data_IF_164594095605
#
_entry.id   IF_164594095605
#
_cell.length_a   1.000
_cell.length_b   1.000
_cell.length_c   1.000
_cell.angle_alpha   90.00
_cell.angle_beta   90.00
_cell.angle_gamma   90.00
#
_symmetry.space_group_name_H-M   'P 1'
#
loop_
_entity.id
_entity.type
_entity.pdbx_description
1 polymer ?
#
# COMPACT_ATOMS: atom_id res chain seq x y z
N UNK A 1 4.06 -11.22 21.04
CA UNK A 1 4.46 -10.58 20.19
C UNK A 1 4.77 -8.82 19.85
N UNK A 2 5.65 -8.21 19.43
CA UNK A 2 5.38 -6.62 18.90
C UNK A 2 4.19 -6.64 18.28
N UNK A 3 3.77 -5.56 18.50
CA UNK A 3 2.05 -5.01 18.35
C UNK A 3 2.25 -4.56 16.77
N UNK A 4 3.56 -4.27 15.94
CA UNK A 4 3.64 -3.87 14.59
C UNK A 4 3.19 -5.35 13.96
N UNK A 5 3.70 -6.17 14.55
CA UNK A 5 4.17 -7.73 13.30
C UNK A 5 2.48 -7.84 13.68
N UNK A 6 1.88 -7.90 14.22
CA UNK A 6 0.41 -8.28 14.97
C UNK A 6 -0.60 -7.68 13.67
N UNK A 7 -0.14 -6.41 13.45
CA UNK A 7 -0.66 -5.58 12.02
C UNK A 7 0.10 -6.00 10.73
N UNK A 8 0.55 -6.51 10.53
CA UNK A 8 1.56 -7.01 9.46
C UNK A 8 0.85 -8.32 9.45
N UNK A 9 0.92 -9.24 10.46
CA UNK A 9 0.04 -10.30 9.78
C UNK A 9 -1.92 -10.13 9.48
N UNK A 10 -2.30 -9.33 10.63
CA UNK A 10 -3.74 -9.21 10.30
C UNK A 10 -3.49 -8.51 8.83
N UNK A 11 -2.68 -7.69 8.19
CA UNK A 11 -3.13 -7.25 6.73
C UNK A 11 -2.79 -8.07 5.98
N UNK A 12 -1.61 -9.28 6.01
CA UNK A 12 -1.71 -10.36 5.12
C UNK A 12 -2.89 -11.27 5.21
N UNK A 13 -3.44 -11.76 6.36
CA UNK A 13 -4.20 -12.33 6.76
C UNK A 13 -5.94 -11.60 5.52
N UNK A 14 -5.90 -10.43 5.88
CA UNK A 14 -6.88 -9.54 5.24
C UNK A 14 -6.42 -10.07 3.62
N UNK A 15 -5.19 -9.75 2.83
CA UNK A 15 -4.92 -9.56 1.73
C UNK A 15 -5.32 -11.08 1.01
N UNK A 16 -5.24 -12.01 1.92
CA UNK A 16 -5.45 -13.31 1.39
C UNK A 16 -6.73 -13.75 1.20
N UNK A 17 -7.80 -13.20 3.02
CA UNK A 17 -9.00 -13.24 2.74
C UNK A 17 -9.59 -12.86 1.40
N UNK A 18 -9.55 -11.16 1.33
CA UNK A 18 -9.90 -10.69 0.20
C UNK A 18 -9.27 -11.30 -1.30
N UNK A 19 -8.46 -11.31 -1.69
CA UNK A 19 -7.32 -11.87 -2.89
C UNK A 19 -7.66 -12.96 -3.12
N UNK A 20 -7.77 -14.29 -2.60
CA UNK A 20 -8.16 -15.27 -2.90
C UNK A 20 -9.53 -15.51 -3.78
N UNK A 21 -10.39 -14.51 -3.10
CA UNK A 21 -12.05 -15.18 -3.64
C UNK A 21 -12.26 -14.00 -5.05
N UNK A 22 -11.09 -13.03 -4.88
CA UNK A 22 -11.40 -12.11 -5.93
C UNK A 22 -10.75 -13.00 -7.36
N UNK A 23 -9.59 -13.68 -7.51
CA UNK A 23 -9.17 -14.70 -8.08
C UNK A 23 -10.40 -15.59 -8.72
N UNK A 24 -10.95 -16.47 -7.82
CA UNK A 24 -12.02 -16.89 -8.21
C UNK A 24 -13.34 -16.32 -9.06
N UNK A 25 -13.48 -15.41 -8.33
CA UNK A 25 -14.16 -14.30 -8.96
C UNK A 25 -14.57 -14.06 -10.42
N UNK A 26 -12.70 -13.06 -10.56
CA UNK A 26 -12.94 -12.87 -11.84
C UNK A 26 -12.24 -14.07 -12.55
N UNK A 27 -12.00 -15.27 -12.51
CA UNK A 27 -11.91 -16.41 -13.05
C UNK A 27 -13.48 -16.96 -13.64
N UNK A 28 -14.11 -16.67 -12.64
CA UNK A 28 -15.86 -17.11 -13.16
C UNK A 28 -16.11 -16.35 -14.11
N UNK A 29 -15.99 -14.62 -13.81
CA UNK A 29 -16.59 -14.05 -14.57
C UNK A 29 -16.19 -14.42 -16.09
N UNK A 30 -14.52 -14.60 -16.09
CA UNK A 30 -14.27 -14.06 -17.37
C UNK A 30 -14.81 -15.88 -17.82
N UNK A 31 -16.03 -16.65 -17.66
CA UNK A 31 -16.14 -17.77 -18.39
C UNK A 31 -15.08 -18.83 -18.08
N UNK A 32 -14.65 -19.04 -16.60
CA UNK A 32 -13.63 -20.47 -16.58
C UNK A 32 -15.01 -21.60 -16.33
N UNK A 33 -14.72 -22.72 -16.90
CA UNK A 33 -15.34 -24.44 -17.06
C UNK A 33 -15.65 -24.58 -15.97
N UNK A 34 -15.51 -24.33 -14.97
CA UNK A 34 -15.96 -25.47 -13.81
C UNK A 34 -16.28 -24.25 -12.62
N UNK A 35 -17.42 -24.92 -12.15
CA UNK A 35 -18.42 -23.99 -10.80
C UNK A 35 -17.23 -23.48 -9.97
N UNK A 36 -16.70 -22.46 -9.79
CA UNK A 36 -15.75 -21.86 -8.81
C UNK A 36 -16.65 -21.47 -7.85
N UNK A 37 -16.03 -21.03 -6.22
CA UNK A 37 -17.11 -20.82 -5.07
C UNK A 37 -16.94 -19.30 -5.25
N UNK A 38 -17.77 -18.51 -5.41
CA UNK A 38 -17.46 -16.92 -5.37
C UNK A 38 -18.85 -16.14 -4.41
N UNK A 39 -19.37 -16.80 -3.99
CA UNK A 39 -19.78 -15.94 -2.56
C UNK A 39 -19.31 -15.68 -1.60
N UNK A 40 -18.11 -15.66 -1.39
CA UNK A 40 -17.45 -15.20 -0.16
C UNK A 40 -17.47 -14.27 0.23
N UNK A 41 -17.18 -12.53 -0.62
CA UNK A 41 -17.30 -11.81 -0.57
C UNK A 41 -18.41 -10.95 -1.01
N UNK A 42 -18.86 -9.67 -0.61
CA UNK A 42 -19.90 -9.18 -1.47
C UNK A 42 -19.36 -7.72 -1.76
N UNK A 43 -18.02 -7.62 -0.67
CA UNK A 43 -17.38 -5.87 -0.92
C UNK A 43 -16.01 -6.07 -1.08
N UNK A 44 -15.04 -7.28 -2.05
CA UNK A 44 -14.03 -7.34 -1.93
C UNK A 44 -13.30 -5.71 -1.93
N UNK A 45 -13.12 -4.83 -2.64
CA UNK A 45 -12.83 -3.78 -2.81
C UNK A 45 -12.67 -3.43 -1.43
N UNK A 46 -13.20 -3.38 -0.05
CA UNK A 46 -13.58 -2.76 1.31
C UNK A 46 -12.23 -3.59 2.32
N UNK A 47 -12.72 -4.75 1.56
CA UNK A 47 -11.26 -5.73 2.40
C UNK A 47 -10.07 -5.17 1.82
N UNK A 48 -9.63 -5.10 0.60
CA UNK A 48 -8.74 -4.34 -0.04
C UNK A 48 -8.17 -3.22 0.64
N UNK A 49 -9.33 -2.19 0.64
CA UNK A 49 -8.90 -0.96 1.22
C UNK A 49 -8.77 -0.23 2.32
N UNK A 50 -9.84 -0.89 3.20
CA UNK A 50 -9.79 -0.48 4.19
C UNK A 50 -9.15 -1.52 5.07
N UNK A 51 -9.33 -2.60 4.60
CA UNK A 51 -8.70 -4.03 5.87
C UNK A 51 -6.83 -3.57 5.26
N UNK A 52 -6.59 -4.46 3.65
CA UNK A 52 -5.19 -4.74 3.93
C UNK A 52 -4.32 -3.41 3.89
N UNK A 53 -4.57 -2.16 2.69
CA UNK A 53 -4.25 -1.10 2.59
C UNK A 53 -4.09 -0.29 4.00
N UNK A 54 -5.24 -0.11 4.93
CA UNK A 54 -5.47 0.68 5.77
C UNK A 54 -4.31 0.00 7.23
N UNK A 55 -4.46 -1.55 7.40
CA UNK A 55 -3.53 -2.12 8.20
C UNK A 55 -1.96 -1.77 7.94
N UNK A 56 -1.91 -2.22 6.71
CA UNK A 56 -0.15 -1.65 6.16
C UNK A 56 0.25 -0.33 6.22
N UNK A 57 -0.54 0.58 6.25
CA UNK A 57 -0.66 1.86 6.29
C UNK A 57 -0.43 2.63 7.92
N UNK A 58 -1.51 1.83 8.60
CA UNK A 58 -1.26 1.99 9.56
C UNK A 58 -0.25 1.58 10.97
N UNK A 59 0.34 0.70 10.20
CA UNK A 59 1.48 -0.30 10.63
C UNK A 59 2.71 1.00 10.65
N UNK A 60 2.94 1.18 9.18
CA UNK A 60 3.75 2.11 8.78
C UNK A 60 4.07 3.52 9.34
N UNK A 61 2.97 4.16 9.51
CA UNK A 61 2.68 5.10 10.53
C UNK A 61 2.80 5.23 11.97
N UNK A 62 2.15 4.04 12.68
CA UNK A 62 1.99 3.64 13.78
C UNK A 62 3.26 3.15 14.07
N UNK A 63 4.27 2.74 13.30
CA UNK A 63 5.43 1.84 13.70
C UNK A 63 6.66 2.11 13.44
N UNK A 64 6.81 2.29 12.00
CA UNK A 64 8.44 2.66 10.88
C UNK A 64 8.17 3.88 11.08
N UNK A 65 7.26 4.78 10.42
CA UNK A 65 7.70 6.51 11.29
C UNK A 65 7.37 6.92 12.29
N UNK A 66 6.72 5.99 13.42
CA UNK A 66 7.26 6.41 14.90
C UNK A 66 8.56 6.06 15.03
N UNK A 67 9.05 4.81 14.97
CA UNK A 67 10.33 4.38 15.74
C UNK A 67 11.41 5.63 14.54
N UNK A 68 11.02 5.62 13.46
CA UNK A 68 12.27 6.54 12.77
C UNK A 68 11.85 8.28 13.20
N UNK A 69 10.92 8.31 13.76
CA UNK A 69 11.34 9.93 14.08
C UNK A 69 11.19 10.09 15.81
N UNK A 70 10.86 9.38 16.37
CA UNK A 70 10.88 9.07 17.73
C UNK A 70 11.92 8.39 18.25
N UNK A 71 12.42 7.19 17.52
CA UNK A 71 13.31 6.40 18.25
C UNK A 71 12.29 5.06 18.52
N UNK A 72 10.81 5.29 18.72
CA UNK A 72 10.01 4.47 19.30
C UNK A 72 8.76 3.98 18.59
N UNK A 73 8.65 3.13 18.73
CA UNK A 73 6.92 2.74 17.79
C UNK A 73 5.97 3.41 18.72
N UNK A 74 5.09 3.64 18.39
CA UNK A 74 3.65 3.96 19.01
C UNK A 74 3.25 3.42 20.17
N UNK A 75 2.24 3.79 20.97
CA UNK A 75 2.05 2.56 22.71
C UNK A 75 1.01 1.79 21.49
N UNK A 76 1.22 0.58 22.52
CA UNK A 76 0.43 -0.65 22.25
C UNK A 76 -1.37 -0.23 22.29
N UNK A 77 -1.45 0.64 23.16
CA UNK A 77 -2.93 1.00 23.61
C UNK A 77 -3.69 1.95 22.31
N UNK A 78 -2.97 2.33 21.06
CA UNK A 78 -3.38 2.89 20.67
C UNK A 78 -2.71 1.82 18.71
N UNK A 79 -1.88 1.19 19.11
CA UNK A 79 -1.69 0.22 18.09
C UNK A 79 -3.00 -0.64 17.89
N UNK A 80 -3.59 -1.33 18.90
CA UNK A 80 -4.32 -2.54 18.91
C UNK A 80 -5.47 -2.44 19.16
N UNK A 81 -6.07 -1.15 19.36
CA UNK A 81 -7.72 -0.94 19.20
C UNK A 81 -7.41 -0.55 17.63
N UNK A 82 -6.52 0.72 17.03
CA UNK A 82 -6.55 0.39 15.35
C UNK A 82 -6.88 -0.58 14.64
N UNK A 83 -5.98 -1.97 15.53
CA UNK A 83 -6.03 -3.24 14.77
C UNK A 83 -7.71 -3.94 14.55
N UNK A 84 -8.24 -3.63 15.73
CA UNK A 84 -9.29 -3.97 16.54
C UNK A 84 -10.77 -3.80 15.52
N UNK A 85 -10.41 -2.15 15.74
CA UNK A 85 -11.47 -1.22 14.49
C UNK A 85 -11.46 -2.14 13.24
N UNK A 86 -10.06 -1.98 12.51
CA UNK A 86 -10.06 -2.19 11.43
C UNK A 86 -10.92 -4.01 11.22
N UNK A 87 -10.27 -4.67 11.46
CA UNK A 87 -11.35 -5.93 11.97
C UNK A 87 -13.06 -5.76 12.23
N UNK A 88 -12.81 -5.57 12.91
CA UNK A 88 -14.59 -5.31 13.35
C UNK A 88 -15.17 -4.42 11.93
N UNK A 89 -14.31 -3.59 11.55
CA UNK A 89 -15.04 -2.68 10.25
C UNK A 89 -15.43 -3.61 9.55
N UNK A 90 -14.42 -4.33 8.66
CA UNK A 90 -14.68 -5.41 7.76
C UNK A 90 -15.48 -6.37 7.98
N UNK A 91 -15.54 -7.02 9.17
CA UNK A 91 -16.39 -8.03 9.80
C UNK A 91 -18.10 -7.71 9.73
N UNK A 92 -17.86 -6.35 10.10
CA UNK A 92 -19.19 -5.50 9.90
C UNK A 92 -19.69 -5.36 8.20
N UNK A 93 -18.61 -5.25 7.66
CA UNK A 93 -18.75 -4.54 6.13
C UNK A 93 -19.21 -6.04 5.48
N UNK A 94 -18.95 -7.21 5.71
CA UNK A 94 -19.12 -8.36 5.03
C UNK A 94 -20.92 -9.05 5.69
N UNK A 95 -21.10 -8.20 6.66
CA UNK A 95 -22.72 -8.27 7.33
C UNK A 95 -23.41 -7.13 6.18
N UNK A 96 -22.79 -6.43 5.77
CA UNK A 96 -23.79 -5.26 4.94
C UNK A 96 -24.43 -4.25 6.12
N UNK A 97 -23.50 -3.79 6.95
CA UNK A 97 -23.86 -3.23 8.04
C UNK A 97 -22.74 -1.64 8.21
N UNK A 98 -23.67 -0.82 8.20
CA UNK A 98 -23.18 0.75 7.69
C UNK A 98 -22.29 0.97 8.87
N UNK A 99 -22.20 0.99 10.06
CA UNK A 99 -21.41 0.96 10.91
C UNK A 99 -20.19 0.14 10.87
N UNK A 100 -19.43 -0.06 9.12
CA UNK A 100 -18.06 -0.70 8.93
C UNK A 100 -17.73 0.50 8.76
N UNK A 101 -18.15 1.69 7.95
CA UNK A 101 -17.57 2.84 7.79
C UNK A 101 -17.43 4.21 8.74
N UNK A 102 -18.35 3.91 9.66
CA UNK A 102 -18.22 4.84 10.96
C UNK A 102 -16.63 4.22 12.05
N UNK A 103 -16.90 2.93 11.94
CA UNK A 103 -15.17 2.33 12.44
C UNK A 103 -13.94 2.56 11.36
N UNK A 104 -14.33 2.29 10.30
CA UNK A 104 -13.51 2.96 9.48
C UNK A 104 -12.89 4.67 10.09
N UNK A 105 -13.84 5.57 10.10
CA UNK A 105 -13.38 6.76 10.42
C UNK A 105 -13.04 7.11 11.24
N UNK A 106 -13.38 6.04 12.85
CA UNK A 106 -12.92 6.08 14.27
C UNK A 106 -11.67 5.60 13.93
N UNK A 107 -10.97 4.69 13.36
CA UNK A 107 -9.63 4.26 12.65
C UNK A 107 -8.35 5.20 12.09
N UNK A 108 -9.14 5.90 11.48
CA UNK A 108 -8.78 7.30 10.50
C UNK A 108 -8.43 8.37 11.92
N UNK A 109 -9.71 8.31 12.81
CA UNK A 109 -9.21 9.55 13.88
C UNK A 109 -8.18 9.15 14.46
N UNK A 110 -8.09 8.48 14.65
CA UNK A 110 -6.35 7.73 15.88
C UNK A 110 -5.69 8.05 15.24
N UNK A 111 -5.60 7.70 13.66
CA UNK A 111 -4.05 8.13 13.23
C UNK A 111 -4.12 9.96 12.97
N UNK A 112 -4.80 10.23 12.55
CA UNK A 112 -5.62 11.87 12.36
C UNK A 112 -4.37 12.60 13.42
N UNK A 113 -5.36 11.95 15.36
CA UNK A 113 -4.78 12.59 16.08
C UNK A 113 -3.22 12.32 16.42
N UNK A 114 -2.36 10.95 15.96
CA UNK A 114 -1.25 10.49 16.02
C UNK A 114 -0.52 11.59 15.30
N UNK A 115 -0.91 12.08 14.40
CA UNK A 115 0.27 12.56 13.12
C UNK A 115 0.84 13.77 14.10
N UNK A 116 0.34 14.00 15.02
CA UNK A 116 1.13 15.18 16.03
C UNK A 116 2.58 15.11 16.35
N UNK A 117 2.94 13.50 16.03
CA UNK A 117 3.83 12.92 16.36
C UNK A 117 5.08 13.18 15.19
N UNK A 118 4.76 13.11 14.32
CA UNK A 118 5.28 13.27 12.78
C UNK A 118 5.27 14.45 12.46
N UNK A 119 4.39 15.45 12.55
CA UNK A 119 3.99 16.86 12.41
C UNK A 119 5.15 17.64 13.49
N UNK A 120 5.29 16.81 14.55
CA UNK A 120 6.26 18.08 15.45
C UNK A 120 7.70 17.80 14.89
N UNK A 121 8.63 18.03 15.61
CA UNK A 121 10.15 18.12 15.15
C UNK A 121 10.60 16.58 15.63
N UNK A 122 11.60 16.09 14.70
CA UNK A 122 11.75 14.48 15.50
C UNK A 122 13.15 14.86 16.75
N UNK A 123 13.54 13.51 16.95
CA UNK A 123 14.11 13.39 17.61
C UNK A 123 15.43 13.98 17.88
N UNK A 124 16.17 13.95 16.33
CA UNK A 124 17.60 14.87 16.18
C UNK A 124 16.84 16.04 15.57
N UNK A 125 15.76 16.51 15.80
CA UNK A 125 15.53 18.55 15.76
C UNK A 125 15.35 18.32 14.27
N UNK A 126 14.69 17.57 13.31
CA UNK A 126 14.44 17.21 11.90
C UNK A 126 12.96 17.90 11.48
N UNK A 127 12.64 19.05 11.13
CA UNK A 127 11.84 19.95 11.10
C UNK A 127 10.85 19.08 9.85
N UNK A 128 9.13 18.97 10.37
CA UNK A 128 8.62 17.89 9.05
C UNK A 128 8.55 18.49 7.96
N UNK A 129 8.51 17.31 6.74
CA UNK A 129 8.41 18.26 5.40
C UNK A 129 7.63 17.76 5.00
N UNK A 130 7.41 18.02 3.74
CA UNK A 130 6.38 18.03 2.16
C UNK A 130 5.75 16.07 2.82
N UNK A 131 6.47 15.75 2.78
CA UNK A 131 6.14 13.65 3.19
C UNK A 131 5.27 13.97 4.39
N UNK A 132 5.61 14.52 5.28
CA UNK A 132 4.83 14.20 6.89
C UNK A 132 3.22 15.17 6.61
N UNK A 133 3.28 16.22 6.07
CA UNK A 133 2.25 17.26 5.69
C UNK A 133 0.65 16.27 4.63
N UNK A 134 1.35 15.44 3.63
CA UNK A 134 0.89 14.84 2.39
C UNK A 134 0.46 13.87 3.21
N UNK A 135 0.99 13.02 4.20
CA UNK A 135 0.42 12.11 4.75
C UNK A 135 -0.63 12.28 5.58
N UNK A 136 -0.69 13.45 6.54
CA UNK A 136 -1.60 13.91 7.48
C UNK A 136 -2.91 14.23 6.26
N UNK A 137 -2.95 14.97 4.92
CA UNK A 137 -3.81 15.43 4.42
C UNK A 137 -4.49 14.02 3.92
N UNK A 138 -3.95 13.28 3.60
CA UNK A 138 -4.12 11.81 2.94
C UNK A 138 -5.18 11.12 3.96
N UNK A 139 -4.97 11.17 5.34
CA UNK A 139 -6.04 11.10 6.09
C UNK A 139 -7.10 11.32 5.92
N UNK A 140 -6.97 12.98 6.49
CA UNK A 140 -7.82 14.10 5.97
C UNK A 140 -8.98 13.53 5.20
N UNK A 141 -8.70 13.89 3.92
CA UNK A 141 -9.41 13.47 2.75
C UNK A 141 -10.14 12.05 2.40
N UNK A 142 -8.90 11.05 3.15
CA UNK A 142 -9.79 9.59 3.28
C UNK A 142 -11.28 9.62 4.23
N UNK A 143 -11.23 10.58 5.20
CA UNK A 143 -12.01 10.82 6.57
C UNK A 143 -13.09 11.24 5.75
N UNK A 144 -13.11 11.74 4.84
CA UNK A 144 -13.92 13.01 3.63
C UNK A 144 -14.90 11.79 3.16
N UNK A 145 -13.61 11.24 2.14
CA UNK A 145 -14.43 10.26 1.35
C UNK A 145 -15.18 8.96 1.89
N UNK A 146 -14.29 8.38 3.27
CA UNK A 146 -15.35 7.30 3.95
C UNK A 146 -16.89 7.67 4.20
N UNK A 147 -16.39 9.05 4.81
CA UNK A 147 -18.04 9.68 5.28
C UNK A 147 -18.97 9.70 3.84
N UNK A 148 -18.32 9.99 2.82
CA UNK A 148 -19.28 10.08 1.89
C UNK A 148 -19.66 8.52 0.90
N UNK A 149 -18.93 7.56 0.85
CA UNK A 149 -19.05 6.54 0.92
C UNK A 149 -19.98 5.60 2.02
N UNK A 150 -19.99 6.03 2.85
CA UNK A 150 -20.66 5.64 3.78
C UNK A 150 -22.80 6.41 3.21
N UNK A 151 -22.90 6.78 2.46
CA UNK A 151 -24.04 7.21 2.14
C UNK A 151 -24.22 7.02 0.84
N UNK A 152 -23.19 7.36 -0.21
CA UNK A 152 -23.78 7.69 -1.48
C UNK A 152 -22.77 5.99 -2.26
N UNK A 153 -22.28 4.69 -1.57
CA UNK A 153 -21.63 3.91 -2.18
C UNK A 153 -21.15 3.79 -3.49
N UNK A 154 -19.81 4.74 -3.05
CA UNK A 154 -19.02 5.33 -4.63
C UNK A 154 -17.69 4.21 -4.29
N UNK A 155 -17.82 2.95 -4.79
CA UNK A 155 -15.82 2.28 -3.97
C UNK A 155 -15.14 2.39 -4.41
N UNK A 156 -15.10 3.39 -5.74
CA UNK A 156 -13.74 3.88 -6.66
C UNK A 156 -12.64 4.75 -6.13
N UNK A 157 -13.77 5.49 -5.04
CA UNK A 157 -13.72 6.71 -4.39
C UNK A 157 -12.27 6.28 -2.94
N UNK A 158 -12.43 4.66 -2.84
CA UNK A 158 -11.39 4.03 -1.72
C UNK A 158 -9.70 4.37 -2.32
N UNK A 159 -10.11 4.03 -3.44
CA UNK A 159 -8.89 4.26 -4.35
C UNK A 159 -7.63 5.12 -3.67
N UNK A 160 -8.11 6.70 -3.96
CA UNK A 160 -7.26 7.85 -3.60
C UNK A 160 -6.46 7.40 -2.18
N UNK A 161 -7.61 6.75 -0.96
CA UNK A 161 -6.56 6.48 0.21
C UNK A 161 -4.98 5.96 0.15
N UNK A 162 -4.90 4.71 -0.80
CA UNK A 162 -3.98 4.04 -0.61
C UNK A 162 -3.31 4.84 -1.88
N UNK A 163 -3.50 4.88 -2.91
CA UNK A 163 -2.97 5.66 -3.65
C UNK A 163 -2.25 7.10 -3.63
N UNK A 164 -2.44 8.05 -2.85
CA UNK A 164 -2.31 9.06 -2.14
C UNK A 164 -0.96 8.90 -0.96
N UNK A 165 -1.92 8.22 -0.45
CA UNK A 165 -0.21 7.64 0.64
C UNK A 165 0.82 7.25 0.24
N UNK A 166 0.72 6.09 -0.77
CA UNK A 166 1.73 5.62 -1.38
C UNK A 166 2.82 7.02 -2.20
N UNK A 167 1.88 7.75 -2.49
CA UNK A 167 2.53 8.64 -3.33
C UNK A 167 3.06 10.00 -2.47
N UNK A 168 2.53 10.16 -0.99
CA UNK A 168 3.14 11.11 0.11
C UNK A 168 4.29 10.21 0.62
N UNK A 169 4.56 8.62 0.66
CA UNK A 169 5.93 8.05 1.01
C UNK A 169 6.74 7.70 -0.03
N UNK A 170 6.59 8.48 -1.32
CA UNK A 170 7.63 8.20 -2.33
C UNK A 170 8.20 9.83 -2.31
N UNK A 171 7.34 10.61 -2.01
CA UNK A 171 7.63 11.91 -1.89
C UNK A 171 9.11 11.73 -0.93
N UNK A 172 9.17 11.15 0.02
CA UNK A 172 10.58 10.86 1.08
C UNK A 172 11.35 9.54 0.20
N UNK A 173 11.12 8.89 0.29
CA UNK A 173 11.86 6.98 -0.19
C UNK A 173 12.48 6.91 -2.09
N UNK A 174 11.82 7.66 -2.69
CA UNK A 174 12.18 7.66 -3.82
C UNK A 174 14.09 8.02 -3.91
N UNK A 175 14.37 9.44 -3.55
CA UNK A 175 15.63 9.58 -3.21
C UNK A 175 16.34 8.53 -2.52
N UNK A 176 16.09 7.68 -1.20
CA UNK A 176 16.70 6.93 -0.50
C UNK A 176 17.17 5.37 -1.62
N UNK A 177 16.16 5.28 -2.41
CA UNK A 177 15.81 3.86 -3.20
C UNK A 177 17.17 4.26 -4.43
N UNK A 178 16.67 5.56 -5.00
CA UNK A 178 17.27 5.43 -5.97
C UNK A 178 18.61 6.21 -6.00
N UNK A 179 18.98 6.30 -5.28
CA UNK A 179 20.62 6.63 -5.29
C UNK A 179 21.30 8.02 -4.66
N UNK A 180 20.10 8.71 -3.83
CA UNK A 180 20.50 9.98 -3.01
C UNK A 180 19.89 11.44 -3.84
N UNK A 181 19.16 11.27 -4.81
CA UNK A 181 18.44 12.38 -5.52
C UNK A 181 17.25 13.31 -4.91
N UNK A 182 17.97 14.65 -4.40
CA UNK A 182 16.87 15.24 -3.79
C UNK A 182 15.16 14.87 -4.88
N UNK A 183 14.75 15.02 -4.66
CA UNK A 183 12.86 14.67 -4.92
C UNK A 183 12.87 16.45 -4.67
N UNK A 184 12.13 16.86 -5.82
CA UNK A 184 11.46 18.21 -6.19
C UNK A 184 10.00 18.06 -5.44
N UNK A 185 10.14 18.91 -3.98
CA UNK A 185 9.47 18.69 -3.12
C UNK A 185 7.93 19.31 -3.49
N UNK A 186 7.61 20.50 -4.01
CA UNK A 186 6.66 21.69 -4.63
C UNK A 186 6.12 20.73 -5.66
N UNK A 187 7.08 20.54 -6.60
CA UNK A 187 6.35 19.13 -7.82
C UNK A 187 5.10 17.79 -7.15
N UNK A 188 6.16 17.25 -6.44
CA UNK A 188 6.02 16.18 -6.17
C UNK A 188 4.42 16.52 -5.15
N UNK A 189 4.12 17.72 -4.56
CA UNK A 189 2.91 18.50 -3.74
C UNK A 189 2.04 18.43 -5.02
N UNK A 190 2.42 19.44 -6.05
CA UNK A 190 0.98 19.77 -7.44
C UNK A 190 1.08 18.19 -7.81
N UNK A 191 2.10 16.88 -8.06
CA UNK A 191 1.62 15.76 -8.83
C UNK A 191 0.56 14.90 -7.82
N UNK A 192 0.68 14.97 -6.17
CA UNK A 192 -0.43 14.33 -5.37
C UNK A 192 -1.46 15.54 -5.58
N UNK A 193 -2.20 16.41 -5.47
CA UNK A 193 -3.32 17.05 -6.11
C UNK A 193 -3.95 16.69 -6.63
N UNK A 194 -2.85 16.62 -7.93
CA UNK A 194 -3.49 16.50 -9.24
C UNK A 194 -4.07 14.96 -9.29
N UNK A 195 -2.91 14.25 -8.59
CA UNK A 195 -3.57 12.91 -8.65
C UNK A 195 -4.86 12.80 -7.73
N UNK A 196 -4.96 13.65 -6.54
CA UNK A 196 -6.67 13.24 -5.80
C UNK A 196 -7.36 13.97 -6.53
N UNK A 197 -7.08 15.18 -7.34
CA UNK A 197 -8.31 15.79 -7.87
C UNK A 197 -8.81 14.70 -9.10
N UNK A 198 -7.71 14.36 -9.35
CA UNK A 198 -8.41 12.84 -10.77
C UNK A 198 -9.19 12.34 -10.33
N UNK A 199 -8.57 11.21 -9.19
CA UNK A 199 -9.25 10.37 -8.82
C UNK A 199 -10.48 10.49 -8.35
N UNK A 200 -10.64 11.52 -7.61
CA UNK A 200 -12.16 12.78 -7.20
C UNK A 200 -13.19 12.83 -7.78
N UNK A 201 -12.69 13.04 -9.16
CA UNK A 201 -13.36 13.78 -10.60
C UNK A 201 -13.59 12.61 -11.83
N UNK A 202 -13.74 11.34 -11.08
CA UNK A 202 -13.48 9.88 -12.19
C UNK A 202 -14.69 10.02 -12.68
N UNK A 203 -15.11 9.60 -14.34
CA UNK A 203 -15.96 9.90 -15.25
C UNK A 203 -16.02 11.51 -15.52
N UNK A 204 -15.32 11.99 -15.33
CA UNK A 204 -15.41 13.82 -16.19
C UNK A 204 -13.98 13.61 -17.43
N UNK A 205 -13.95 14.75 -17.91
CA UNK A 205 -13.19 14.96 -19.03
C UNK A 205 -12.01 15.09 -18.63
N UNK A 206 -12.03 15.99 -17.43
CA UNK A 206 -11.29 16.61 -16.77
C UNK A 206 -10.41 15.64 -15.91
N UNK A 207 -10.59 14.32 -14.89
CA UNK A 207 -10.26 13.84 -14.51
C UNK A 207 -8.96 12.94 -15.00
N UNK A 208 -9.00 12.91 -16.48
CA UNK A 208 -7.73 12.19 -17.03
C UNK A 208 -6.56 13.04 -17.03
N UNK A 209 -6.25 13.92 -17.84
CA UNK A 209 -5.66 15.12 -17.91
C UNK A 209 -5.15 15.81 -16.49
N UNK A 210 -6.06 15.23 -15.19
CA UNK A 210 -5.43 15.79 -14.08
C UNK A 210 -4.78 14.74 -13.48
N UNK A 211 -4.88 13.41 -13.69
CA UNK A 211 -3.98 12.45 -13.91
C UNK A 211 -2.60 11.88 -14.46
N UNK A 212 -2.61 12.35 -15.85
CA UNK A 212 -1.56 12.23 -16.51
C UNK A 212 -0.87 13.78 -16.53
N UNK A 213 -1.24 15.08 -15.52
CA UNK A 213 -0.35 15.79 -14.90
C UNK A 213 0.00 15.32 -13.97
N UNK A 214 -0.70 14.68 -12.86
CA UNK A 214 0.37 14.31 -11.59
C UNK A 214 1.27 12.87 -12.22
N UNK A 215 0.76 12.47 -12.95
CA UNK A 215 2.04 11.11 -13.49
C UNK A 215 3.30 12.09 -13.56
N UNK A 216 2.60 13.09 -14.85
CA UNK A 216 3.62 13.91 -15.52
C UNK A 216 5.09 14.49 -14.62
N UNK A 217 4.39 15.42 -13.49
CA UNK A 217 5.05 16.23 -12.55
C UNK A 217 5.90 15.24 -11.63
N UNK A 218 5.11 13.89 -10.99
CA UNK A 218 5.98 13.10 -10.34
C UNK A 218 6.78 11.93 -11.52
N UNK A 219 6.85 11.84 -12.09
CA UNK A 219 7.87 11.03 -13.02
C UNK A 219 8.87 12.09 -13.18
N UNK A 220 8.98 13.38 -13.71
CA UNK A 220 10.00 14.42 -13.49
C UNK A 220 10.54 14.92 -12.03
N UNK A 221 10.08 15.12 -11.13
CA UNK A 221 10.26 14.85 -10.05
C UNK A 221 11.45 14.07 -9.34
N UNK A 222 10.63 13.02 -9.18
CA UNK A 222 11.33 11.69 -8.94
C UNK A 222 12.54 11.21 -9.74
N UNK A 223 12.60 11.33 -11.01
CA UNK A 223 13.56 11.17 -11.91
C UNK A 223 13.94 9.95 -11.96
N UNK A 224 12.80 8.94 -12.03
CA UNK A 224 12.96 7.27 -11.43
C UNK A 224 14.07 6.59 -13.18
N UNK A 225 13.35 7.18 -14.12
CA UNK A 225 13.58 6.88 -16.18
C UNK A 225 15.77 6.76 -15.63
N UNK A 226 15.56 8.36 -14.76
CA UNK A 226 16.99 8.65 -15.24
C UNK A 226 18.12 8.33 -13.93
N UNK A 227 17.20 7.02 -12.92
CA UNK A 227 18.26 7.18 -11.93
C UNK A 227 19.26 6.12 -11.99
N UNK A 228 20.34 6.50 -11.40
CA UNK A 228 21.45 5.47 -11.51
C UNK A 228 21.56 4.21 -9.98
N UNK A 229 20.21 4.35 -9.52
CA UNK A 229 19.85 3.33 -8.32
C UNK A 229 19.98 1.69 -8.56
N UNK A 230 19.23 0.86 -7.78
CA UNK A 230 19.49 -0.87 -8.21
C UNK A 230 18.11 -0.71 -9.13
N UNK A 231 18.48 -2.29 -10.24
CA UNK A 231 17.94 -2.10 -11.40
C UNK A 231 16.46 -2.78 -10.95
N UNK A 232 16.21 -3.19 -9.48
CA UNK A 232 15.14 -3.78 -9.44
C UNK A 232 13.90 -3.06 -9.12
N UNK A 233 14.51 -2.16 -8.56
CA UNK A 233 13.36 -0.73 -7.77
C UNK A 233 13.19 -0.19 -8.91
N UNK A 234 13.98 0.43 -9.87
CA UNK A 234 13.78 1.24 -10.89
C UNK A 234 12.87 0.58 -11.77
N UNK A 235 13.33 -0.58 -12.38
CA UNK A 235 11.91 -0.94 -13.36
C UNK A 235 11.09 -1.38 -12.17
N UNK A 236 10.89 -1.72 -11.23
CA UNK A 236 9.18 -1.97 -10.65
C UNK A 236 8.80 -0.13 -10.73
N UNK A 237 9.11 0.36 -10.14
CA UNK A 237 8.71 1.94 -10.51
C UNK A 237 8.21 2.60 -11.66
N UNK A 238 9.37 2.60 -12.36
CA UNK A 238 8.75 2.97 -13.95
C UNK A 238 7.64 1.77 -14.42
N UNK A 239 7.45 0.51 -13.94
CA UNK A 239 6.66 0.07 -14.23
C UNK A 239 5.33 0.41 -13.81
N UNK A 240 5.25 0.85 -12.63
CA UNK A 240 4.53 1.28 -11.45
C UNK A 240 3.78 2.95 -11.92
N UNK A 241 4.58 3.20 -12.33
CA UNK A 241 4.62 5.13 -13.30
C UNK A 241 3.61 4.97 -14.63
N UNK A 242 4.25 3.87 -15.52
CA UNK A 242 3.56 3.43 -16.47
C UNK A 242 1.77 3.17 -16.52
N UNK A 243 1.79 2.12 -15.24
CA UNK A 243 0.20 1.99 -15.02
C UNK A 243 -0.16 3.13 -14.59
N UNK A 244 0.12 3.72 -13.90
CA UNK A 244 -0.49 4.93 -13.45
C UNK A 244 -1.16 6.13 -14.77
N UNK A 245 0.02 6.01 -15.76
CA UNK A 245 -0.33 6.55 -17.00
C UNK A 245 -1.95 6.07 -17.68
N UNK A 246 -1.22 4.54 -17.98
CA UNK A 246 -2.41 4.29 -18.41
C UNK A 246 -3.99 3.82 -18.15
N UNK A 247 -3.73 4.29 -16.23
CA UNK A 247 -5.03 4.35 -15.99
C UNK A 247 -6.10 5.57 -16.62
N UNK A 248 -5.25 6.60 -16.36
CA UNK A 248 -5.73 7.62 -17.01
C UNK A 248 -6.38 7.46 -18.80
N UNK A 249 -5.54 6.47 -19.79
CA UNK A 249 -5.92 6.19 -21.25
C UNK A 249 -7.18 5.70 -21.17
N UNK A 250 -7.05 4.68 -20.00
CA UNK A 250 -8.37 3.22 -19.94
C UNK A 250 -9.49 3.46 -19.14
N UNK A 251 -9.92 5.19 -18.96
CA UNK A 251 -10.25 5.16 -17.66
C UNK A 251 -11.73 5.22 -18.27
N UNK A 252 -12.17 5.52 -19.82
CA UNK A 252 -13.14 5.00 -20.27
C UNK A 252 -13.65 3.75 -19.86
N UNK A 253 -13.23 2.78 -18.84
CA UNK A 253 -13.54 1.21 -18.60
C UNK A 253 -13.05 1.30 -16.97
N UNK A 254 -14.48 1.28 -16.18
CA UNK A 254 -14.00 1.20 -15.23
C UNK A 254 -13.58 0.15 -14.63
N UNK A 255 -13.66 -0.95 -14.92
CA UNK A 255 -12.27 -2.42 -14.28
C UNK A 255 -11.05 -1.50 -14.46
N UNK A 256 -10.91 -2.07 -16.13
CA UNK A 256 -9.46 -1.62 -16.37
C UNK A 256 -8.87 -0.10 -15.52
N UNK A 257 -9.34 0.86 -15.17
CA UNK A 257 -9.34 1.78 -14.85
C UNK A 257 -8.27 1.56 -13.35
N UNK A 258 -9.71 0.71 -12.41
CA UNK A 258 -9.58 0.50 -11.35
C UNK A 258 -8.25 -0.19 -11.13
N UNK A 259 -8.09 -1.47 -11.79
CA UNK A 259 -7.04 -2.85 -12.22
C UNK A 259 -5.18 -2.05 -12.50
N UNK A 260 -5.58 -0.78 -13.41
CA UNK A 260 -4.33 -0.41 -13.61
C UNK A 260 -4.16 0.86 -12.27
N UNK A 261 -4.52 1.21 -11.38
CA UNK A 261 -4.34 1.64 -10.45
C UNK A 261 -3.83 0.76 -9.16
N UNK A 262 -4.90 -0.26 -8.82
CA UNK A 262 -4.86 -0.95 -7.25
C UNK A 262 -3.44 -2.13 -7.98
N UNK A 263 -3.77 -2.14 -8.92
CA UNK A 263 -2.47 -3.70 -9.10
C UNK A 263 -1.45 -2.97 -9.96
N UNK A 264 -1.84 -2.41 -10.89
CA UNK A 264 -0.44 -1.76 -11.90
C UNK A 264 0.12 -0.89 -11.14
N UNK A 265 -0.18 0.32 -10.77
CA UNK A 265 0.45 1.32 -10.01
C UNK A 265 0.75 1.08 -8.29
N UNK A 266 -0.19 0.49 -7.52
CA UNK A 266 0.11 -0.03 -5.95
C UNK A 266 0.67 -0.79 -5.83
N UNK A 267 0.47 -1.99 -6.30
CA UNK A 267 1.69 -3.03 -5.97
C UNK A 267 2.87 -3.25 -6.37
N UNK A 268 2.67 -2.69 -7.71
CA UNK A 268 4.20 -2.73 -8.13
C UNK A 268 5.26 -1.63 -7.12
N UNK A 269 4.69 -0.43 -6.56
CA UNK A 269 5.13 0.64 -6.06
C UNK A 269 5.81 -0.42 -4.53
N UNK A 270 4.41 -0.95 -3.99
CA UNK A 270 5.21 -1.74 -3.18
C UNK A 270 5.62 -3.07 -3.42
N UNK A 271 6.43 -3.56 -4.44
CA UNK A 271 7.30 -4.54 -5.39
C UNK A 271 8.65 -3.60 -5.10
N UNK A 272 8.56 -2.53 -5.62
CA UNK A 272 9.71 -1.80 -5.94
C UNK A 272 10.48 -1.11 -4.99
N UNK A 273 9.38 -0.38 -3.62
CA UNK A 273 10.02 -0.21 -2.85
C UNK A 273 10.93 -0.49 -1.74
N UNK A 274 9.98 -1.95 -1.85
CA UNK A 274 10.06 -2.61 -0.33
C UNK A 274 10.54 -2.33 0.98
N UNK A 275 10.93 -1.16 0.89
CA UNK A 275 10.92 -0.35 2.18
C UNK A 275 10.05 -0.12 3.33
N UNK A 276 8.50 -0.04 2.88
CA UNK A 276 7.49 0.13 3.82
C UNK A 276 7.50 -1.61 4.69
N UNK A 277 7.64 -2.75 4.06
CA UNK A 277 7.96 -4.11 4.45
C UNK A 277 9.32 -4.43 5.34
N UNK A 278 10.44 -3.61 4.77
CA UNK A 278 11.20 -3.84 5.05
C UNK A 278 12.13 -3.10 6.40
N UNK A 279 11.17 -1.62 6.45
CA UNK A 279 11.32 -0.57 7.44
C UNK A 279 10.38 -0.87 8.49
N UNK A 280 9.13 -1.50 8.49
CA UNK A 280 8.32 -2.12 9.35
C UNK A 280 9.09 -3.11 10.04
N UNK A 281 10.07 -4.32 9.41
CA UNK A 281 10.68 -5.12 10.00
C UNK A 281 11.28 -4.21 10.91
N UNK A 282 12.38 -3.54 10.33
CA UNK A 282 13.28 -2.99 11.14
C UNK A 282 12.94 -1.79 12.50
N UNK A 283 11.64 -1.71 12.32
CA UNK A 283 10.49 -0.67 13.14
C UNK A 283 10.21 -2.13 14.48
N UNK A 284 10.22 -2.98 13.97
CA UNK A 284 9.62 -3.79 14.77
C UNK A 284 11.12 -4.70 15.31
N UNK A 285 11.84 -5.36 14.75
CA UNK A 285 13.40 -5.92 14.98
C UNK A 285 14.34 -4.66 15.83
N UNK A 286 14.14 -4.03 15.55
CA UNK A 286 15.32 -2.58 15.61
C UNK A 286 16.88 -3.00 14.75
N UNK A 287 16.81 -4.24 14.04
CA UNK A 287 17.40 -4.58 13.00
C UNK A 287 17.55 -4.36 11.93
N UNK A 288 18.08 -3.76 10.51
CA UNK A 288 17.85 -4.17 9.07
C UNK A 288 18.10 -5.29 8.62
N UNK A 289 17.15 -6.02 8.13
CA UNK A 289 17.02 -7.22 7.49
C UNK A 289 16.94 -7.09 5.90
N UNK A 290 18.09 -7.80 5.44
CA UNK A 290 18.14 -8.02 4.17
C UNK A 290 16.90 -8.87 3.25
N UNK A 291 16.67 -8.19 1.88
CA UNK A 291 16.11 -9.41 0.86
C UNK A 291 16.68 -8.63 -0.14
N UNK A 292 16.80 -10.24 -0.32
CA UNK A 292 17.18 -9.62 -2.03
C UNK A 292 15.52 -10.00 -2.95
N UNK A 293 15.14 -9.28 -3.75
CA UNK A 293 14.41 -9.46 -4.71
C UNK A 293 14.23 -9.73 -5.45
N UNK A 294 13.16 -10.57 -6.02
CA UNK A 294 13.16 -11.33 -7.21
C UNK A 294 11.86 -10.57 -8.51
N UNK A 295 12.30 -10.92 -9.66
CA UNK A 295 11.48 -10.65 -10.37
C UNK A 295 10.28 -10.81 -10.78
N UNK A 296 10.12 -12.39 -9.97
CA UNK A 296 9.01 -13.55 -10.39
C UNK A 296 8.07 -12.42 -9.76
N UNK A 297 7.27 -12.12 -8.75
CA UNK A 297 6.39 -11.78 -8.71
C UNK A 297 5.90 -10.46 -9.57
N UNK A 298 6.83 -9.86 -9.43
CA UNK A 298 7.24 -8.37 -10.95
C UNK A 298 6.45 -9.33 -12.70
N UNK A 299 7.13 -10.41 -12.76
CA UNK A 299 6.92 -10.42 -14.10
C UNK A 299 4.85 -10.96 -13.77
N UNK A 300 5.49 -12.07 -13.32
CA UNK A 300 3.52 -13.00 -13.21
C UNK A 300 2.69 -11.96 -12.74
N UNK A 301 2.41 -10.73 -11.73
CA UNK A 301 1.59 -9.48 -11.62
C UNK A 301 1.62 -8.78 -13.17
N UNK A 302 2.52 -8.51 -13.78
CA UNK A 302 2.50 -7.63 -14.68
C UNK A 302 2.13 -7.65 -16.09
N UNK A 303 2.12 -8.92 -16.34
CA UNK A 303 1.86 -10.45 -17.39
C UNK A 303 0.54 -10.90 -17.52
N UNK A 304 0.11 -10.98 -16.00
CA UNK A 304 -1.65 -11.15 -15.99
C UNK A 304 -2.29 -9.65 -16.11
N UNK A 305 -1.72 -8.74 -15.35
CA UNK A 305 -2.77 -6.92 -15.37
C UNK A 305 -2.58 -6.77 -16.89
N UNK A 306 -1.50 -7.15 -17.61
CA UNK A 306 -1.93 -6.90 -19.23
C UNK A 306 -3.43 -7.54 -20.01
N UNK A 307 -3.08 -8.81 -19.42
CA UNK A 307 -4.16 -10.43 -19.73
C UNK A 307 -5.40 -9.24 -19.36
N UNK A 308 -5.35 -8.84 -18.11
CA UNK A 308 -6.79 -8.59 -17.50
C UNK A 308 -7.51 -7.46 -18.48
N UNK A 309 -6.64 -6.19 -18.20
CA UNK A 309 -6.66 -4.99 -18.85
C UNK A 309 -7.09 -5.65 -20.20
N UNK A 310 -6.52 -6.31 -21.16
CA UNK A 310 -7.04 -6.75 -22.45
C UNK A 310 -8.27 -7.23 -22.28
N UNK A 311 -8.85 -7.90 -21.01
CA UNK A 311 -9.82 -8.64 -21.09
C UNK A 311 -11.24 -7.39 -20.80
N UNK A 312 -10.69 -6.82 -20.04
CA UNK A 312 -11.93 -5.61 -19.67
C UNK A 312 -12.12 -4.70 -21.07
N UNK A 313 -11.18 -4.47 -21.40
CA UNK A 313 -11.14 -3.62 -23.00
C UNK A 313 -11.94 -4.41 -23.73
N UNK A 314 -12.50 -5.29 -23.63
CA UNK A 314 -13.46 -6.36 -24.37
C UNK A 314 -12.84 -7.57 -25.64
N UNK A 315 -11.50 -7.96 -25.10
CA UNK A 315 -10.71 -8.90 -25.90
C UNK A 315 -11.08 -9.87 -25.29
N UNK A 316 -11.79 -11.13 -26.35
CA UNK A 316 -11.93 -12.46 -25.77
C UNK A 316 -11.13 -13.53 -26.60
N UNK A 317 -10.17 -14.41 -25.53
CA UNK A 317 -9.42 -15.15 -25.91
C UNK A 317 -9.33 -16.01 -24.49
N UNK A 318 -9.59 -17.29 -24.19
CA UNK A 318 -8.77 -18.65 -23.84
C UNK A 318 -7.99 -17.85 -22.56
N UNK A 319 -6.73 -17.34 -22.98
CA UNK A 319 -5.66 -17.22 -22.43
C UNK A 319 -5.73 -16.39 -21.15
N UNK A 320 -6.79 -15.37 -21.13
CA UNK A 320 -7.14 -14.47 -20.45
C UNK A 320 -7.15 -14.92 -19.30
N UNK A 321 -8.15 -15.84 -19.54
CA UNK A 321 -8.57 -16.64 -18.27
C UNK A 321 -7.21 -16.87 -17.04
N UNK A 322 -6.00 -16.98 -17.37
CA UNK A 322 -4.86 -16.76 -16.47
C UNK A 322 -4.60 -15.62 -15.67
N UNK A 323 -5.15 -14.34 -16.54
CA UNK A 323 -4.83 -13.34 -15.93
C UNK A 323 -4.87 -13.17 -14.16
N UNK A 324 -5.91 -13.44 -13.56
CA UNK A 324 -6.15 -13.27 -12.40
C UNK A 324 -5.02 -14.84 -11.44
N UNK A 325 -5.16 -16.01 -11.94
CA UNK A 325 -4.13 -16.61 -11.90
C UNK A 325 -2.91 -16.35 -11.36
N UNK A 326 -1.93 -15.66 -12.58
CA UNK A 326 -1.06 -14.99 -12.49
C UNK A 326 -0.55 -14.25 -11.89
N UNK A 327 -1.89 -13.15 -11.66
CA UNK A 327 -2.06 -11.98 -10.60
C UNK A 327 -1.92 -12.42 -9.48
N UNK A 328 -2.40 -13.48 -8.87
CA UNK A 328 -2.57 -14.27 -7.54
C UNK A 328 -1.32 -14.78 -6.85
N UNK A 329 -0.82 -15.50 -8.20
CA UNK A 329 0.19 -15.96 -8.05
C UNK A 329 1.87 -15.05 -7.76
N UNK A 330 1.51 -14.29 -8.27
CA UNK A 330 2.70 -13.02 -8.24
C UNK A 330 2.31 -12.46 -7.06
N UNK A 331 1.40 -11.71 -6.39
CA UNK A 331 1.26 -11.45 -5.44
C UNK A 331 1.47 -12.24 -3.93
N UNK A 332 1.34 -13.50 -4.11
CA UNK A 332 1.34 -14.88 -3.47
C UNK A 332 2.77 -15.29 -3.02
N UNK A 333 3.89 -15.15 -4.42
CA UNK A 333 5.03 -15.21 -4.17
C UNK A 333 5.71 -14.49 -3.94
N UNK A 334 5.42 -13.18 -3.87
CA UNK A 334 5.88 -11.68 -3.21
C UNK A 334 6.01 -12.38 -1.52
N UNK A 335 5.18 -12.82 -1.30
CA UNK A 335 4.98 -12.78 0.45
C UNK A 335 5.99 -13.78 0.88
N UNK A 336 6.16 -14.84 0.12
CA UNK A 336 6.66 -16.42 0.25
C UNK A 336 7.70 -16.03 0.26
N UNK A 337 8.43 -15.39 -0.72
CA UNK A 337 10.19 -15.22 -0.55
C UNK A 337 10.42 -13.95 -0.16
N UNK A 338 9.77 -12.93 0.13
CA UNK A 338 10.09 -12.11 1.67
C UNK A 338 10.35 -12.70 2.94
N UNK A 339 8.89 -13.82 3.43
CA UNK A 339 8.97 -14.80 4.21
C UNK A 339 10.31 -15.35 4.54
N UNK A 340 10.39 -15.92 3.50
CA UNK A 340 10.93 -17.27 3.55
C UNK A 340 12.81 -16.73 3.85
N UNK A 341 12.72 -15.06 3.73
CA UNK A 341 13.86 -14.28 3.74
C UNK A 341 14.05 -14.13 5.11
N UNK A 342 12.88 -13.02 5.79
CA UNK A 342 12.44 -12.57 6.74
C UNK A 342 12.64 -13.16 7.99
N UNK A 343 11.70 -14.23 8.28
CA UNK A 343 11.75 -15.35 9.32
C UNK A 343 12.33 -15.69 9.85
N UNK A 344 13.80 -16.17 9.19
CA UNK A 344 15.33 -16.97 9.48
C UNK A 344 16.12 -15.96 10.25
N UNK A 345 16.19 -14.38 9.45
CA UNK A 345 17.02 -13.45 10.17
C UNK A 345 15.83 -13.02 11.55
N UNK A 346 14.63 -12.94 11.54
CA UNK A 346 13.76 -12.58 12.81
C UNK A 346 14.76 -13.56 14.19
N UNK A 347 14.40 -14.54 13.55
CA UNK A 347 14.56 -15.28 14.70
C UNK A 347 16.22 -15.64 15.19
N UNK A 348 16.98 -14.94 14.18
CA UNK A 348 18.62 -14.60 15.10
C UNK A 348 18.46 -13.39 15.39
N UNK A 349 18.02 -12.76 15.31
CA UNK A 349 17.55 -11.34 16.10
C UNK A 349 16.86 -12.04 17.88
N UNK A 350 16.15 -12.14 17.82
CA UNK A 350 15.53 -12.59 19.20
C UNK A 350 16.62 -13.66 19.96
N UNK A 351 17.45 -14.82 19.14
CA UNK A 351 18.16 -15.81 19.66
C UNK A 351 19.20 -14.59 20.48
N UNK A 352 20.03 -13.18 19.76
CA UNK A 352 20.73 -12.53 19.70
C UNK A 352 20.55 -11.51 21.48
N UNK A 353 19.23 -11.19 21.20
CA UNK A 353 18.53 -10.27 22.68
C UNK A 353 18.84 -11.27 23.57
N UNK A 354 18.21 -12.67 23.32
CA UNK A 354 18.19 -13.38 25.07
C UNK A 354 19.29 -13.97 25.19
N UNK A 355 20.29 -14.20 24.26
CA UNK A 355 21.57 -14.13 25.09
C UNK A 355 22.69 -13.18 25.51
N UNK A 356 21.69 -12.17 25.94
CA UNK A 356 22.09 -11.10 26.70
C UNK A 356 21.33 -11.06 27.78
N UNK A 357 21.27 -11.96 28.60
CA UNK A 357 21.07 -12.09 30.02
C UNK A 357 22.05 -12.62 31.21
N UNK A 358 22.11 -11.69 32.02
CA UNK A 358 22.76 -11.73 33.46
C UNK A 358 24.35 -11.89 33.08
N UNK A 359 24.99 -10.79 33.33
CA UNK A 359 25.72 -10.59 34.01
C UNK A 359 27.27 -9.64 33.85
N UNK A 360 26.51 -8.73 32.41
CA UNK A 360 27.84 -7.63 32.45
C UNK A 360 27.21 -6.43 32.73
N UNK A 361 27.56 -5.79 34.12
CA UNK A 361 27.20 -4.34 34.42
C UNK A 361 28.12 -3.33 33.20
N UNK A 362 27.27 -2.67 32.56
CA UNK A 362 28.01 -1.41 32.07
C UNK A 362 28.80 -0.37 32.87
N UNK A 363 29.81 -0.70 33.40
CA UNK A 363 30.77 -0.55 33.92
C UNK A 363 31.87 0.03 33.07
N UNK A 364 31.74 1.21 32.47
CA UNK A 364 33.00 2.34 31.72
C UNK A 364 32.79 3.36 31.62
N UNK A 365 33.05 4.13 32.04
CA UNK A 365 33.41 6.11 32.21
C UNK A 365 33.24 6.61 30.98
#
# INVERSE_FOLDING_TARGET
>A
MKPGFILLIMGIALLLLGGIPAVLNFMDNQGFPYPLPTTFFQAHWFVMVYGFFLLLIGNELLVALSNEWRGTSAPTWLIVPFGILTLISNLLDELNNPLSYYLVIVALVLLINYSRVYLSPSRIGLKPTAYNYLLFYTLIITSIIVSFQAVFGLPWLGLAFPALTIFAVMSRDLGLVLGGKRVNQDEMTLAYVSLALGILSYGTVISPILIVIGWGLSLHSSGIPWSKGRLYPRIALTTAWTWLLISALVQGNYDAYIHSIALGFLFNTVFGVDSVLIDMLVGITGKRLSVKPSYVPLILLNLGLVMRVAFDLGISSPLLLLSALLQGIGILSFYVLTFRQVIPQMRKVDKDETLIVKGERTTRS
#
